data_IF_083622014655
#
_entry.id   IF_083622014655
#
_cell.length_a   1.000
_cell.length_b   1.000
_cell.length_c   1.000
_cell.angle_alpha   90.00
_cell.angle_beta   90.00
_cell.angle_gamma   90.00
#
_symmetry.space_group_name_H-M   'P 1'
#
loop_
_entity.id
_entity.type
_entity.pdbx_description
1 polymer ?
#
# COMPACT_ATOMS: atom_id res chain seq x y z
N UNK A 1 12.99 61.19 17.20
CA UNK A 1 12.05 60.66 18.27
C UNK A 1 11.24 60.02 16.91
N UNK A 2 11.85 58.75 16.50
CA UNK A 2 11.48 57.56 15.57
C UNK A 2 10.25 56.33 15.97
N UNK A 3 9.28 56.90 16.32
CA UNK A 3 8.28 55.58 16.36
C UNK A 3 8.09 54.57 15.38
N UNK A 4 8.47 53.69 15.68
CA UNK A 4 8.70 52.43 14.50
C UNK A 4 7.58 51.19 15.49
N UNK A 5 6.47 51.67 15.57
CA UNK A 5 5.08 50.67 16.07
C UNK A 5 5.68 49.38 15.50
N UNK A 6 5.94 47.98 16.34
CA UNK A 6 5.62 46.71 16.23
C UNK A 6 4.19 45.92 16.15
N UNK A 7 3.59 46.53 14.80
CA UNK A 7 2.33 45.60 14.90
C UNK A 7 2.63 43.78 14.84
N UNK A 8 2.33 42.92 15.54
CA UNK A 8 2.31 41.67 15.65
C UNK A 8 1.38 41.23 14.63
N UNK A 9 1.91 40.35 13.01
CA UNK A 9 0.80 39.53 12.85
C UNK A 9 0.04 39.05 13.57
N UNK A 10 -1.45 38.65 13.12
CA UNK A 10 -2.16 38.14 14.03
C UNK A 10 -2.38 36.33 13.70
N UNK A 11 -1.72 35.83 14.43
CA UNK A 11 -1.60 34.11 14.28
C UNK A 11 -2.64 33.45 13.71
N UNK A 12 -3.02 33.35 12.29
CA UNK A 12 -4.00 32.76 11.59
C UNK A 12 -3.93 31.16 11.89
N UNK A 13 -4.92 30.58 12.84
CA UNK A 13 -5.52 29.53 13.31
C UNK A 13 -5.40 28.78 11.77
N UNK A 14 -4.31 27.55 11.40
CA UNK A 14 -4.64 26.81 10.55
C UNK A 14 -5.64 25.94 11.08
N UNK A 15 -6.81 26.38 10.79
CA UNK A 15 -8.05 25.00 11.35
C UNK A 15 -7.61 23.88 9.84
N UNK A 16 -6.81 22.96 10.21
CA UNK A 16 -6.74 21.60 9.53
C UNK A 16 -7.91 20.89 9.36
N UNK A 17 -8.62 20.63 7.80
CA UNK A 17 -9.28 19.66 7.98
C UNK A 17 -9.12 18.37 8.25
N UNK A 18 -9.71 17.78 9.49
CA UNK A 18 -9.44 16.30 10.09
C UNK A 18 -10.28 15.60 9.11
N UNK A 19 -9.10 15.29 7.93
CA UNK A 19 -9.67 14.13 6.76
C UNK A 19 -10.12 12.88 7.29
N UNK A 20 -10.87 12.44 7.52
CA UNK A 20 -11.77 11.82 7.43
C UNK A 20 -10.75 10.44 6.80
N UNK A 21 -10.17 9.59 7.86
CA UNK A 21 -9.31 8.25 6.95
C UNK A 21 -10.29 7.39 6.94
N UNK A 22 -10.73 7.61 5.12
CA UNK A 22 -11.41 6.97 4.01
C UNK A 22 -10.10 5.82 3.90
N UNK A 23 -10.76 4.96 4.91
CA UNK A 23 -10.10 3.48 4.38
C UNK A 23 -11.07 2.38 3.74
N UNK A 24 -10.49 3.34 2.33
CA UNK A 24 -11.22 2.29 1.12
C UNK A 24 -10.46 1.14 0.88
N UNK A 25 -10.94 0.26 2.02
CA UNK A 25 -9.52 -1.15 2.03
C UNK A 25 -9.98 -1.73 0.26
N UNK A 26 -9.24 -1.29 -0.46
CA UNK A 26 -9.04 -2.80 -1.38
C UNK A 26 -8.12 -3.17 -1.21
N UNK A 27 -9.22 -4.39 -0.77
CA UNK A 27 -8.47 -5.76 -0.61
C UNK A 27 -7.71 -6.76 -1.96
N UNK A 28 -6.15 -5.29 -2.49
CA UNK A 28 -5.46 -6.07 -2.97
C UNK A 28 -4.66 -7.12 -1.40
N UNK A 29 -5.37 -8.39 -1.67
CA UNK A 29 -4.51 -9.45 -0.58
C UNK A 29 -3.37 -10.30 -1.74
N UNK A 30 -2.57 -10.03 -0.87
CA UNK A 30 -1.16 -9.97 -0.87
C UNK A 30 -0.73 -11.43 -1.34
N UNK A 31 0.49 -11.80 -1.09
CA UNK A 31 1.00 -13.23 -2.02
C UNK A 31 0.33 -14.09 -0.69
N UNK A 32 -0.51 -15.24 -1.21
CA UNK A 32 -1.11 -16.37 0.07
C UNK A 32 0.51 -17.02 0.18
N UNK A 33 1.11 -17.22 1.72
CA UNK A 33 1.73 -18.04 1.70
C UNK A 33 1.91 -19.79 2.17
N UNK A 34 2.27 -20.19 1.38
CA UNK A 34 2.09 -22.08 1.26
C UNK A 34 3.16 -22.55 1.76
N UNK A 35 3.35 -23.66 2.33
CA UNK A 35 4.74 -24.70 2.34
C UNK A 35 4.55 -25.44 0.53
N UNK A 36 3.55 -26.04 0.42
CA UNK A 36 3.60 -26.51 -0.86
C UNK A 36 2.48 -25.52 -2.01
N UNK A 37 3.39 -25.05 -3.32
CA UNK A 37 2.98 -24.16 -3.85
C UNK A 37 2.43 -25.26 -5.18
N UNK A 38 1.43 -25.02 -6.25
CA UNK A 38 1.23 -25.54 -7.33
C UNK A 38 0.25 -24.48 -8.24
N UNK A 39 0.28 -24.98 -9.32
CA UNK A 39 -0.37 -24.18 -10.72
C UNK A 39 -1.90 -24.60 -10.35
N UNK A 40 -3.02 -23.02 -10.70
CA UNK A 40 -4.59 -23.72 -10.71
C UNK A 40 -4.84 -23.27 -12.20
N UNK A 41 -4.55 -22.60 -12.70
CA UNK A 41 -4.92 -21.68 -13.75
C UNK A 41 -3.70 -22.32 -14.87
N UNK A 42 -3.68 -22.30 -16.49
CA UNK A 42 -3.18 -22.54 -17.50
C UNK A 42 -2.32 -21.09 -17.61
N UNK A 43 -2.57 -20.19 -17.16
CA UNK A 43 -1.85 -19.04 -17.27
C UNK A 43 -0.91 -18.31 -15.64
N UNK A 44 -0.81 -19.53 -14.49
CA UNK A 44 -0.66 -19.36 -13.49
C UNK A 44 1.03 -19.93 -13.89
N UNK A 45 1.78 -19.13 -13.35
CA UNK A 45 3.78 -19.45 -13.78
C UNK A 45 3.78 -19.72 -12.64
N UNK A 46 5.07 -20.30 -12.36
CA UNK A 46 5.81 -20.58 -11.46
C UNK A 46 7.49 -19.54 -11.26
N UNK A 47 7.71 -19.03 -10.67
CA UNK A 47 9.14 -18.16 -10.85
C UNK A 47 9.85 -17.96 -9.43
N UNK A 48 11.16 -18.64 -9.56
CA UNK A 48 12.21 -18.25 -8.20
C UNK A 48 12.78 -16.73 -8.67
N UNK A 49 12.49 -15.99 -7.17
CA UNK A 49 12.90 -14.65 -6.33
C UNK A 49 13.20 -14.78 -5.06
N UNK A 50 14.80 -14.39 -5.20
CA UNK A 50 14.83 -14.06 -3.91
C UNK A 50 15.56 -15.51 -3.30
N UNK A 51 15.88 -16.69 -3.54
CA UNK A 51 15.55 -18.31 -3.40
C UNK A 51 14.47 -18.57 -2.66
N UNK A 52 13.45 -17.95 -2.88
CA UNK A 52 11.66 -18.56 -2.89
C UNK A 52 10.77 -18.83 -4.06
N UNK A 53 10.18 -19.49 -3.94
CA UNK A 53 8.94 -20.06 -5.42
C UNK A 53 7.86 -19.21 -5.10
N UNK A 54 7.65 -18.99 -6.37
CA UNK A 54 6.60 -17.83 -6.35
C UNK A 54 5.33 -18.36 -7.20
N UNK A 55 4.21 -18.48 -7.31
CA UNK A 55 3.09 -18.69 -8.47
C UNK A 55 2.49 -17.15 -8.76
N UNK A 56 2.91 -16.68 -9.60
CA UNK A 56 1.76 -15.71 -10.45
C UNK A 56 0.86 -15.81 -11.58
N UNK A 57 -0.34 -14.67 -11.47
CA UNK A 57 -1.15 -15.43 -12.47
C UNK A 57 -1.11 -13.75 -12.72
N UNK A 58 -1.65 -13.56 -14.33
CA UNK A 58 -2.07 -12.61 -14.89
C UNK A 58 -3.29 -12.00 -14.38
N UNK A 59 -4.10 -13.01 -15.15
CA UNK A 59 -6.04 -13.00 -14.94
C UNK A 59 -6.27 -12.74 -14.00
N UNK A 60 -5.66 -13.76 -12.88
CA UNK A 60 -6.02 -13.96 -11.67
C UNK A 60 -5.50 -13.52 -10.09
N UNK A 61 -5.35 -12.44 -9.63
CA UNK A 61 -4.75 -11.96 -7.97
C UNK A 61 -4.86 -12.91 -7.34
N UNK A 62 -5.92 -13.71 -7.18
CA UNK A 62 -6.01 -14.13 -6.27
C UNK A 62 -5.24 -15.88 -6.17
N UNK A 63 -4.76 -16.32 -7.38
CA UNK A 63 -3.83 -17.06 -7.41
C UNK A 63 -2.24 -16.99 -6.91
N UNK A 64 -1.92 -15.79 -6.58
CA UNK A 64 -0.94 -15.49 -6.29
C UNK A 64 -0.17 -16.18 -4.60
N UNK A 65 0.71 -17.09 -4.92
CA UNK A 65 1.52 -17.77 -3.94
C UNK A 65 2.95 -17.61 -3.85
N UNK A 66 3.54 -17.87 -2.44
CA UNK A 66 4.89 -17.67 -1.82
C UNK A 66 5.31 -18.97 -1.19
N UNK A 67 6.15 -19.86 -1.52
CA UNK A 67 6.71 -20.96 -0.98
C UNK A 67 6.88 -20.49 0.28
N UNK A 68 6.97 -20.75 1.55
CA UNK A 68 7.87 -20.45 2.98
C UNK A 68 7.06 -19.28 3.29
#
# INVERSE_FOLDING_TARGET
>A
MFSQSLTRPLFKSFTAPVSPFGFTGIFARGYKVRSAVKKFCSECYIVRRKGKVFVLCKANKKHKQRQG
#
